data_IF_849115822724
#
_entry.id   IF_849115822724
#
_cell.length_a   1.000
_cell.length_b   1.000
_cell.length_c   1.000
_cell.angle_alpha   90.00
_cell.angle_beta   90.00
_cell.angle_gamma   90.00
#
_symmetry.space_group_name_H-M   'P 1'
#
loop_
_entity.id
_entity.type
_entity.pdbx_description
1 polymer ?
#
# COMPACT_ATOMS: atom_id res chain seq x y z
N UNK A 1 -86.39 11.86 81.08
CA UNK A 1 -85.82 12.63 80.72
C UNK A 1 -84.86 12.27 79.88
N UNK A 2 -84.48 13.26 78.70
CA UNK A 2 -84.02 13.10 77.04
C UNK A 2 -82.60 12.72 78.09
N UNK A 3 -81.69 11.85 76.97
CA UNK A 3 -80.17 11.34 76.67
C UNK A 3 -80.17 11.47 74.98
N UNK A 4 -79.35 12.31 74.51
CA UNK A 4 -79.32 11.85 73.05
C UNK A 4 -78.01 11.26 72.85
N UNK A 5 -78.39 10.31 71.60
CA UNK A 5 -77.26 9.89 71.34
C UNK A 5 -76.11 10.55 70.85
N UNK A 6 -75.27 9.54 70.45
CA UNK A 6 -73.89 10.74 70.08
C UNK A 6 -72.85 9.24 69.62
N UNK A 7 -73.73 9.42 68.13
CA UNK A 7 -72.45 7.97 67.33
C UNK A 7 -71.18 8.71 66.88
N UNK A 8 -70.56 7.97 67.28
CA UNK A 8 -68.58 8.56 66.82
C UNK A 8 -68.44 8.32 65.39
N UNK A 9 -68.68 9.29 64.73
CA UNK A 9 -68.13 9.07 62.93
C UNK A 9 -66.84 9.23 62.76
N UNK A 10 -66.39 7.83 62.50
CA UNK A 10 -65.13 7.41 62.17
C UNK A 10 -64.90 8.00 60.60
N UNK A 11 -64.33 9.34 60.23
CA UNK A 11 -63.88 9.76 58.89
C UNK A 11 -62.85 9.03 58.33
N UNK A 12 -62.68 8.12 57.50
CA UNK A 12 -62.36 7.08 56.54
C UNK A 12 -61.86 8.03 55.63
N UNK A 13 -61.58 9.27 55.28
CA UNK A 13 -61.14 10.11 54.11
C UNK A 13 -59.44 10.21 54.47
N UNK A 14 -59.28 10.09 55.62
CA UNK A 14 -57.71 10.37 55.93
C UNK A 14 -56.46 9.11 55.39
N UNK A 15 -57.15 7.68 55.15
CA UNK A 15 -56.07 6.90 55.06
C UNK A 15 -56.07 6.78 53.53
N UNK A 16 -56.43 7.23 52.93
CA UNK A 16 -56.22 6.79 51.45
C UNK A 16 -54.99 7.50 50.72
N UNK A 17 -54.35 8.84 51.28
CA UNK A 17 -53.32 9.58 50.80
C UNK A 17 -51.84 8.46 50.86
N UNK A 18 -51.58 7.83 51.79
CA UNK A 18 -50.60 7.26 51.83
C UNK A 18 -50.27 5.91 50.70
N UNK A 19 -51.30 4.99 50.67
CA UNK A 19 -51.54 3.81 49.91
C UNK A 19 -50.76 4.01 48.54
N UNK A 20 -50.96 5.08 47.84
CA UNK A 20 -50.97 5.37 46.06
C UNK A 20 -49.35 5.73 46.62
N UNK A 21 -48.04 6.15 47.47
CA UNK A 21 -47.17 6.58 47.55
C UNK A 21 -46.37 5.63 46.95
N UNK A 22 -46.89 4.37 47.86
CA UNK A 22 -45.48 3.27 47.50
C UNK A 22 -45.41 2.31 46.58
N UNK A 23 -46.34 2.57 45.92
CA UNK A 23 -46.83 1.92 44.50
C UNK A 23 -45.73 2.50 43.78
N UNK A 24 -45.53 3.62 43.25
CA UNK A 24 -45.30 5.18 42.37
C UNK A 24 -43.23 4.54 43.19
N UNK A 25 -43.45 4.96 44.58
CA UNK A 25 -42.01 4.63 45.10
C UNK A 25 -40.75 3.44 44.47
N UNK A 26 -42.02 2.52 44.67
CA UNK A 26 -41.28 0.79 44.42
C UNK A 26 -40.69 0.95 42.77
N UNK A 27 -41.45 1.87 41.93
CA UNK A 27 -41.48 1.54 40.46
C UNK A 27 -40.39 2.48 40.20
N UNK A 28 -40.40 3.68 40.83
CA UNK A 28 -39.79 4.35 40.73
C UNK A 28 -37.88 3.94 40.86
N UNK A 29 -38.12 3.55 42.02
CA UNK A 29 -37.18 2.68 42.79
C UNK A 29 -36.31 1.92 41.64
N UNK A 30 -36.93 0.65 41.42
CA UNK A 30 -36.83 -0.22 40.06
C UNK A 30 -36.52 0.24 38.97
N UNK A 31 -37.12 1.51 38.05
CA UNK A 31 -36.33 2.25 37.20
C UNK A 31 -34.99 3.03 37.16
N UNK A 32 -34.73 3.40 38.90
CA UNK A 32 -33.51 4.10 38.94
C UNK A 32 -32.58 3.14 39.10
N UNK A 33 -33.01 1.72 39.93
CA UNK A 33 -32.48 0.81 39.96
C UNK A 33 -31.13 0.07 38.61
N UNK A 34 -32.46 -0.06 37.55
CA UNK A 34 -32.66 -0.74 36.19
C UNK A 34 -31.13 0.14 35.11
N UNK A 35 -31.32 1.87 35.44
CA UNK A 35 -31.22 2.81 34.65
C UNK A 35 -29.22 3.12 35.39
N UNK A 36 -29.27 2.71 36.50
CA UNK A 36 -27.49 2.48 37.27
C UNK A 36 -27.30 1.61 36.76
N UNK A 37 -27.92 0.26 36.68
CA UNK A 37 -27.19 -1.09 36.45
C UNK A 37 -26.65 -0.63 34.79
N UNK A 38 -27.76 -0.05 33.90
CA UNK A 38 -27.50 -0.45 32.89
C UNK A 38 -25.99 1.25 32.37
N UNK A 39 -25.89 2.06 33.04
CA UNK A 39 -25.16 2.85 32.88
C UNK A 39 -23.52 2.22 33.37
N UNK A 40 -23.63 1.51 34.69
CA UNK A 40 -22.78 0.55 34.98
C UNK A 40 -21.71 -0.17 33.94
N UNK A 41 -23.21 -1.05 33.59
CA UNK A 41 -22.98 -1.83 32.35
C UNK A 41 -21.90 -1.18 30.98
N UNK A 42 -22.51 -0.03 30.98
CA UNK A 42 -22.17 0.87 29.95
C UNK A 42 -20.53 1.28 30.33
N UNK A 43 -20.40 1.31 31.18
CA UNK A 43 -19.10 1.91 31.48
C UNK A 43 -17.99 0.82 32.12
N UNK A 44 -18.58 0.11 32.25
CA UNK A 44 -17.50 -1.74 32.38
C UNK A 44 -17.33 -2.10 30.95
N UNK A 45 -18.25 -2.03 29.88
CA UNK A 45 -17.90 -2.26 28.30
C UNK A 45 -17.09 -1.14 28.04
N UNK A 46 -17.19 -0.27 28.56
CA UNK A 46 -16.50 1.20 27.82
C UNK A 46 -15.10 0.66 28.37
N UNK A 47 -14.61 0.29 29.48
CA UNK A 47 -13.40 0.07 30.42
C UNK A 47 -13.02 -1.50 29.66
N UNK A 48 -13.22 -2.23 29.46
CA UNK A 48 -12.89 -3.72 28.55
C UNK A 48 -12.40 -2.86 27.44
N UNK A 49 -12.70 -2.15 26.30
CA UNK A 49 -12.81 -1.81 25.09
C UNK A 49 -11.48 -1.13 25.00
N UNK A 50 -11.23 -0.03 26.07
CA UNK A 50 -9.93 0.81 25.96
C UNK A 50 -8.96 0.17 26.87
N UNK A 51 -9.38 -0.91 27.60
CA UNK A 51 -7.79 -1.47 27.60
C UNK A 51 -7.79 -3.17 26.40
N UNK A 52 -8.40 -3.40 25.69
CA UNK A 52 -8.39 -4.26 24.65
C UNK A 52 -7.72 -3.32 23.62
N UNK A 53 -8.10 -2.13 23.32
CA UNK A 53 -7.32 -1.36 22.26
C UNK A 53 -6.18 -0.76 22.76
N UNK A 54 -5.35 -0.52 23.95
CA UNK A 54 -4.40 -0.43 24.83
C UNK A 54 -3.39 -1.62 24.86
N UNK A 55 -3.85 -2.88 24.97
CA UNK A 55 -3.36 -4.28 24.78
C UNK A 55 -2.88 -4.41 22.92
N UNK A 56 -3.76 -4.04 22.04
CA UNK A 56 -3.56 -4.66 20.52
C UNK A 56 -2.59 -3.21 20.70
N UNK A 57 -2.56 -2.42 20.66
CA UNK A 57 -1.36 -1.47 20.72
C UNK A 57 -0.45 -1.66 20.72
N UNK A 58 -0.26 -2.06 22.32
CA UNK A 58 1.37 -2.45 22.82
C UNK A 58 1.41 -3.63 22.12
N UNK A 59 1.13 -4.99 22.08
CA UNK A 59 1.43 -6.22 21.25
C UNK A 59 1.66 -5.54 19.66
N UNK A 60 0.93 -4.95 19.20
CA UNK A 60 1.63 -4.28 17.91
C UNK A 60 2.80 -3.44 17.63
N UNK A 61 2.81 -2.62 18.77
CA UNK A 61 4.09 -1.76 19.29
C UNK A 61 5.59 -2.88 19.08
N UNK A 62 4.96 -3.59 19.86
CA UNK A 62 5.99 -4.71 20.50
C UNK A 62 6.33 -5.89 19.40
N UNK A 63 5.59 -6.15 18.52
CA UNK A 63 5.54 -7.29 17.16
C UNK A 63 6.53 -6.21 15.89
N UNK A 64 5.85 -5.11 16.08
CA UNK A 64 6.83 -4.06 14.76
C UNK A 64 8.13 -3.54 15.53
N UNK A 65 8.52 -3.41 16.70
CA UNK A 65 9.85 -3.32 16.89
C UNK A 65 10.94 -4.27 16.78
N UNK A 66 9.68 -5.36 17.08
CA UNK A 66 10.52 -6.77 16.69
C UNK A 66 10.78 -7.50 15.43
N UNK A 67 10.58 -6.40 14.15
CA UNK A 67 10.28 -6.68 12.82
C UNK A 67 9.31 -7.64 12.26
N UNK A 68 8.25 -8.03 13.20
CA UNK A 68 7.33 -8.82 12.84
C UNK A 68 6.06 -8.35 12.51
N UNK A 69 6.20 -7.64 11.41
CA UNK A 69 5.26 -6.59 10.68
C UNK A 69 4.11 -7.39 10.27
N UNK A 70 3.77 -8.50 10.46
CA UNK A 70 2.64 -9.26 9.51
C UNK A 70 2.00 -9.62 11.00
N UNK A 71 2.35 -9.62 11.96
CA UNK A 71 1.92 -9.95 13.27
C UNK A 71 1.58 -8.26 14.01
N UNK A 72 2.20 -7.60 14.27
CA UNK A 72 2.03 -6.48 13.78
C UNK A 72 0.86 -5.66 13.07
N UNK A 73 0.58 -5.80 11.71
CA UNK A 73 -0.28 -5.69 10.90
C UNK A 73 -1.86 -5.97 11.79
N UNK A 74 -2.15 -7.53 12.12
CA UNK A 74 -3.14 -8.22 12.84
C UNK A 74 -3.76 -7.34 14.41
N UNK A 75 -2.54 -6.89 15.17
CA UNK A 75 -3.04 -6.46 16.31
C UNK A 75 -3.46 -4.80 16.41
N UNK A 76 -2.57 -4.35 14.81
CA UNK A 76 -3.05 -3.00 14.55
C UNK A 76 -5.02 -2.98 13.75
N UNK A 77 -5.02 -3.68 13.03
CA UNK A 77 -6.06 -3.96 12.53
C UNK A 77 -7.00 -4.63 13.20
N UNK A 78 -6.72 -5.80 14.78
CA UNK A 78 -7.72 -5.80 15.29
C UNK A 78 -8.63 -4.29 16.35
N UNK A 79 -7.17 -3.34 16.50
CA UNK A 79 -7.36 -2.27 17.07
C UNK A 79 -8.17 -1.43 16.24
N UNK A 80 -8.11 -1.23 15.12
CA UNK A 80 -9.47 -0.71 13.84
C UNK A 80 -11.03 -0.93 13.93
N UNK A 81 -11.15 -1.33 15.18
CA UNK A 81 -12.33 -1.91 15.02
C UNK A 81 -12.78 -1.75 16.84
N UNK A 82 -11.83 -1.07 17.65
CA UNK A 82 -11.85 -0.95 18.53
C UNK A 82 -11.36 0.31 18.95
N UNK A 83 -10.52 0.94 18.44
CA UNK A 83 -10.44 2.59 18.89
C UNK A 83 -11.17 3.60 18.01
N UNK A 84 -11.98 3.95 18.77
CA UNK A 84 -12.54 5.27 18.36
C UNK A 84 -12.30 6.75 18.47
N UNK A 85 -11.57 6.91 20.10
CA UNK A 85 -11.18 8.33 20.85
C UNK A 85 -9.97 8.53 19.39
N UNK A 86 -8.96 7.74 18.81
CA UNK A 86 -8.10 8.60 17.71
C UNK A 86 -7.92 7.94 16.50
N UNK A 87 -8.94 8.15 15.75
CA UNK A 87 -8.81 6.82 14.74
C UNK A 87 -8.07 7.03 13.86
N UNK A 88 -7.14 7.90 13.55
CA UNK A 88 -6.20 7.84 12.97
C UNK A 88 -5.37 6.75 13.18
N UNK A 89 -4.53 6.67 14.10
CA UNK A 89 -3.90 6.12 15.03
C UNK A 89 -3.79 4.17 14.42
N UNK A 90 -4.78 3.40 14.51
CA UNK A 90 -4.96 2.27 14.07
C UNK A 90 -4.77 2.18 12.62
N UNK A 91 -5.41 3.03 11.50
CA UNK A 91 -5.30 3.55 10.11
C UNK A 91 -3.10 3.70 10.19
N UNK A 92 -2.79 4.51 10.99
CA UNK A 92 -1.10 4.80 10.56
C UNK A 92 -0.35 4.04 10.88
N UNK A 93 -0.54 2.68 12.02
CA UNK A 93 0.16 1.79 12.65
C UNK A 93 0.13 0.64 11.47
N UNK A 94 -1.12 0.35 10.96
CA UNK A 94 -1.51 -0.72 10.45
C UNK A 94 -0.50 -1.01 8.99
N UNK A 95 -1.24 0.62 8.38
CA UNK A 95 -0.08 1.18 7.46
C UNK A 95 1.51 1.12 7.20
N UNK A 96 1.86 1.78 7.91
CA UNK A 96 3.21 1.52 8.42
C UNK A 96 3.59 -0.27 8.65
N UNK A 97 3.04 -0.70 9.22
CA UNK A 97 3.51 -2.39 9.11
C UNK A 97 3.56 -2.62 7.65
N UNK A 98 1.79 -2.71 7.25
CA UNK A 98 2.20 -2.90 5.49
C UNK A 98 3.01 -2.51 4.76
N UNK A 99 3.43 -1.34 4.97
CA UNK A 99 4.63 -0.85 4.14
C UNK A 99 6.19 -1.00 4.33
N UNK A 100 6.13 -2.07 5.58
CA UNK A 100 7.77 -2.34 5.67
C UNK A 100 7.51 -3.69 5.14
N UNK A 101 6.45 -4.60 5.23
CA UNK A 101 6.34 -5.27 4.22
C UNK A 101 6.06 -5.70 2.80
N UNK A 102 6.38 -4.62 2.23
CA UNK A 102 6.22 -3.99 0.85
C UNK A 102 4.78 -4.11 0.57
N UNK A 103 3.82 -4.26 1.46
CA UNK A 103 2.67 -4.41 0.82
C UNK A 103 2.12 -2.67 1.06
N UNK A 104 2.41 -2.33 -0.52
CA UNK A 104 2.11 -0.76 -0.55
C UNK A 104 1.23 -0.07 -0.73
N UNK A 105 0.18 -1.13 -1.33
CA UNK A 105 -0.86 -0.76 -2.23
C UNK A 105 -2.01 -0.52 -0.89
N UNK A 106 -1.98 -1.72 -0.27
CA UNK A 106 -2.76 -1.50 1.46
C UNK A 106 -2.53 -0.68 2.62
N UNK A 107 -1.58 -0.44 2.10
CA UNK A 107 -0.50 0.54 3.27
C UNK A 107 -0.56 1.61 3.01
N UNK A 108 -0.77 2.43 1.33
CA UNK A 108 -1.14 3.89 0.95
C UNK A 108 -2.84 3.92 1.15
N UNK A 109 -3.63 2.90 1.06
CA UNK A 109 -5.09 3.16 1.83
C UNK A 109 -5.35 3.28 3.10
N UNK A 110 -4.45 2.60 4.27
CA UNK A 110 -4.21 2.73 5.34
C UNK A 110 -3.60 4.30 6.13
N UNK A 111 -2.73 4.73 5.32
CA UNK A 111 -1.95 5.99 5.34
C UNK A 111 -2.31 7.25 5.21
N UNK A 112 -3.68 6.97 4.06
CA UNK A 112 -4.48 8.29 3.41
C UNK A 112 -5.30 8.54 4.28
N UNK A 113 -6.17 6.97 4.81
CA UNK A 113 -7.09 7.01 5.72
C UNK A 113 -6.64 7.39 6.99
N UNK A 114 -5.38 7.27 7.71
CA UNK A 114 -5.13 8.76 8.75
C UNK A 114 -4.62 9.65 8.76
N UNK A 115 -3.97 10.02 7.27
CA UNK A 115 -4.03 11.46 6.87
C UNK A 115 -5.42 12.32 6.87
N UNK A 116 -6.52 11.71 6.62
CA UNK A 116 -7.60 12.21 6.67
C UNK A 116 -7.96 12.51 8.15
N UNK A 117 -8.04 11.96 8.82
CA UNK A 117 -8.48 11.74 10.32
C UNK A 117 -7.08 12.06 11.21
N UNK A 118 -6.30 12.52 10.31
CA UNK A 118 -5.25 12.97 11.79
C UNK A 118 -5.30 14.45 12.36
N UNK A 119 -4.90 14.88 13.82
CA UNK A 119 -4.73 16.11 14.33
C UNK A 119 -3.41 16.83 13.64
N UNK A 120 -3.84 18.27 13.64
CA UNK A 120 -2.68 19.01 12.73
C UNK A 120 -1.28 18.90 13.02
N UNK A 121 -1.39 18.10 14.20
CA UNK A 121 -0.09 18.12 15.47
C UNK A 121 0.62 16.60 14.49
N UNK A 122 0.55 15.57 14.23
CA UNK A 122 0.00 14.23 13.70
C UNK A 122 0.20 14.48 12.14
N UNK A 123 -0.08 15.42 11.60
CA UNK A 123 -0.12 15.36 10.33
C UNK A 123 0.87 14.97 9.00
N UNK A 124 1.78 15.72 9.67
CA UNK A 124 3.41 15.63 9.32
C UNK A 124 3.53 14.04 9.40
N UNK A 125 4.05 13.33 10.53
CA UNK A 125 4.11 12.20 10.46
C UNK A 125 3.59 10.97 9.98
N UNK A 126 2.73 11.34 9.68
CA UNK A 126 1.12 10.28 9.06
C UNK A 126 1.67 10.87 7.58
N UNK A 127 1.30 11.90 7.16
CA UNK A 127 1.53 12.33 5.61
C UNK A 127 2.77 11.68 5.73
N UNK A 128 4.20 12.13 6.31
CA UNK A 128 5.59 11.84 5.39
C UNK A 128 5.58 10.01 5.19
N UNK A 129 4.69 9.74 6.14
CA UNK A 129 4.85 7.45 6.05
C UNK A 129 4.46 7.41 4.64
N UNK A 130 3.21 8.35 4.32
CA UNK A 130 2.47 8.08 2.91
C UNK A 130 3.38 8.15 2.09
N UNK A 131 4.15 9.64 2.19
CA UNK A 131 4.70 9.80 0.90
C UNK A 131 5.85 8.74 1.19
N UNK A 132 6.56 8.24 1.40
CA UNK A 132 7.76 7.10 2.14
C UNK A 132 7.13 5.97 0.91
N UNK A 133 5.92 5.81 1.52
CA UNK A 133 5.09 4.83 0.88
C UNK A 133 4.79 4.50 -0.42
N UNK A 134 4.64 5.70 -0.65
CA UNK A 134 4.55 6.07 -2.61
C UNK A 134 5.99 6.11 -3.37
N UNK A 135 6.94 6.65 -2.39
CA UNK A 135 8.27 6.54 -3.42
C UNK A 135 8.85 5.37 -3.24
N UNK A 136 8.65 4.47 -1.72
CA UNK A 136 9.07 2.58 -2.30
C UNK A 136 7.95 2.06 -3.26
N UNK A 137 6.77 2.30 -3.02
CA UNK A 137 5.81 1.76 -4.19
C UNK A 137 6.47 2.14 -5.94
N UNK A 138 6.79 3.23 -5.86
CA UNK A 138 6.99 3.56 -7.07
C UNK A 138 8.86 2.97 -7.15
N UNK A 139 9.54 2.72 -6.59
CA UNK A 139 11.03 1.89 -6.86
C UNK A 139 10.68 0.37 -6.95
N UNK A 140 9.68 0.13 -6.29
CA UNK A 140 9.59 -1.22 -6.06
C UNK A 140 8.75 -2.20 -7.42
N UNK A 141 7.66 -1.07 -8.03
CA UNK A 141 7.22 -1.03 -9.08
C UNK A 141 8.04 -0.90 -9.97
N UNK A 142 8.39 -1.85 -10.74
CA UNK A 142 8.90 -1.89 -12.50
C UNK A 142 8.02 -1.33 -13.08
N UNK A 143 6.96 -1.12 -12.91
CA UNK A 143 5.38 -1.73 -13.77
C UNK A 143 5.08 -0.45 -14.22
N UNK A 144 5.57 -0.64 -15.90
CA UNK A 144 5.16 0.50 -16.98
C UNK A 144 6.60 1.64 -16.51
N UNK A 145 7.26 2.16 -17.34
CA UNK A 145 8.28 3.18 -17.55
C UNK A 145 7.28 4.13 -17.60
N UNK A 146 7.61 5.25 -17.17
CA UNK A 146 7.51 6.82 -17.76
C UNK A 146 6.55 7.53 -17.47
N UNK A 147 5.17 6.87 -17.10
CA UNK A 147 3.94 8.11 -16.45
C UNK A 147 3.73 7.36 -15.48
N UNK A 148 3.34 5.94 -14.82
CA UNK A 148 2.95 5.54 -13.74
C UNK A 148 3.98 6.16 -12.56
N UNK A 149 4.67 5.79 -12.42
CA UNK A 149 6.08 5.84 -11.73
C UNK A 149 6.06 7.76 -11.87
N UNK A 150 5.81 8.21 -12.47
CA UNK A 150 5.63 9.92 -12.81
C UNK A 150 4.91 10.84 -12.03
N UNK A 151 3.87 9.77 -12.33
CA UNK A 151 2.36 9.92 -11.49
C UNK A 151 2.56 10.24 -9.92
N UNK A 152 2.83 8.91 -9.32
CA UNK A 152 2.98 8.51 -7.77
C UNK A 152 3.72 9.25 -7.08
N UNK A 153 5.29 9.84 -7.95
CA UNK A 153 6.17 10.35 -7.49
C UNK A 153 5.65 12.02 -7.46
N UNK A 154 4.91 12.35 -8.24
CA UNK A 154 4.42 13.93 -8.32
C UNK A 154 3.76 13.46 -7.55
N UNK A 155 2.44 12.87 -6.82
CA UNK A 155 1.50 13.28 -6.20
C UNK A 155 2.12 13.00 -4.86
N UNK A 156 2.95 12.34 -4.42
CA UNK A 156 4.47 12.08 -2.86
C UNK A 156 4.45 13.22 -2.76
N UNK A 157 5.13 14.06 -4.19
CA UNK A 157 6.03 15.35 -3.61
C UNK A 157 4.98 16.48 -3.53
N UNK A 158 3.83 16.71 -4.20
CA UNK A 158 2.84 17.66 -3.73
C UNK A 158 1.74 17.17 -2.37
N UNK A 159 1.86 16.14 -1.79
CA UNK A 159 1.39 15.79 -0.30
C UNK A 159 2.85 16.10 0.69
N UNK A 160 4.11 15.80 0.10
CA UNK A 160 5.03 16.66 1.08
C UNK A 160 5.05 17.74 1.07
N UNK A 161 4.45 18.68 -0.14
CA UNK A 161 4.55 20.04 -0.08
C UNK A 161 3.44 20.85 0.67
N UNK A 162 2.31 19.89 0.68
CA UNK A 162 1.45 20.70 1.90
C UNK A 162 1.51 20.65 3.38
N UNK A 163 2.78 19.28 3.98
CA UNK A 163 2.81 19.19 5.16
C UNK A 163 3.38 20.39 5.47
N UNK A 164 2.98 20.96 7.00
CA UNK A 164 3.84 21.82 8.22
C UNK A 164 4.64 20.99 8.91
N UNK A 165 5.81 20.48 8.25
CA UNK A 165 6.71 19.36 9.40
C UNK A 165 7.40 20.74 10.55
N UNK A 166 7.61 20.06 11.56
CA UNK A 166 8.05 20.88 12.81
C UNK A 166 8.52 19.69 14.08
N UNK A 167 9.84 20.11 13.98
CA UNK A 167 9.71 19.17 15.46
C UNK A 167 10.71 17.55 14.84
N UNK A 168 10.51 16.99 16.26
CA UNK A 168 11.51 15.47 15.95
C UNK A 168 11.14 14.69 15.11
N UNK A 169 11.68 14.07 14.41
CA UNK A 169 11.63 12.85 13.64
C UNK A 169 11.07 11.56 14.35
N UNK A 170 10.27 11.22 13.67
CA UNK A 170 9.87 10.17 14.55
C UNK A 170 9.12 8.85 12.91
N UNK A 171 9.94 8.74 12.00
CA UNK A 171 10.42 7.59 10.66
C UNK A 171 10.87 6.68 11.62
N UNK A 172 9.81 5.38 11.14
CA UNK A 172 9.85 4.04 10.70
C UNK A 172 11.85 4.31 10.43
N UNK A 173 13.12 3.29 10.91
CA UNK A 173 14.14 3.56 9.90
C UNK A 173 13.94 2.27 8.85
N UNK A 174 14.14 2.79 7.48
CA UNK A 174 14.53 2.04 6.18
C UNK A 174 15.74 1.47 6.00
N UNK A 175 15.83 0.40 5.57
CA UNK A 175 16.88 0.09 4.38
C UNK A 175 17.48 1.03 3.57
N UNK A 176 16.75 1.32 2.59
CA UNK A 176 16.33 2.29 1.70
C UNK A 176 16.64 3.90 2.05
N UNK A 177 16.79 4.46 3.73
CA UNK A 177 16.50 5.92 3.44
C UNK A 177 17.93 6.36 5.18
N UNK A 178 18.44 6.96 4.68
CA UNK A 178 19.06 7.77 6.05
C UNK A 178 17.93 9.01 6.82
N UNK A 179 17.54 8.75 7.94
CA UNK A 179 16.64 9.63 8.62
C UNK A 179 17.00 10.13 9.81
N UNK A 180 17.14 12.23 9.22
CA UNK A 180 17.26 12.91 10.18
C UNK A 180 17.06 13.24 11.47
N UNK A 181 16.63 13.74 12.07
CA UNK A 181 16.21 13.96 13.42
C UNK A 181 14.96 15.13 13.47
N UNK A 182 15.10 16.03 12.34
CA UNK A 182 14.11 16.96 12.25
C UNK A 182 13.51 17.10 11.17
N UNK A 183 12.15 16.61 11.32
CA UNK A 183 11.27 16.53 10.38
C UNK A 183 11.27 17.33 9.28
N UNK A 184 11.25 18.80 9.05
CA UNK A 184 11.79 19.93 8.48
C UNK A 184 12.40 19.46 7.29
N UNK A 185 13.93 18.96 8.50
CA UNK A 185 15.15 18.49 7.26
C UNK A 185 14.60 17.24 6.16
N UNK A 186 13.78 16.35 6.61
CA UNK A 186 13.46 15.14 6.66
C UNK A 186 12.69 15.33 5.29
N UNK A 187 11.24 16.36 5.52
CA UNK A 187 10.68 16.55 4.50
C UNK A 187 11.26 17.36 3.34
N UNK A 188 12.50 18.14 3.58
CA UNK A 188 13.49 18.56 2.37
C UNK A 188 14.38 17.84 1.50
N UNK A 189 14.54 16.68 2.37
CA UNK A 189 15.27 15.34 1.96
C UNK A 189 14.79 14.33 0.80
N UNK A 190 13.46 14.44 1.44
CA UNK A 190 12.29 13.43 0.39
C UNK A 190 11.81 13.77 -0.69
N UNK A 191 12.02 15.25 -0.30
CA UNK A 191 11.34 16.03 -1.43
C UNK A 191 12.18 15.85 -3.25
N UNK A 192 13.96 16.57 -2.41
CA UNK A 192 14.50 16.61 -2.95
C UNK A 192 14.76 15.29 -4.26
N UNK A 193 15.07 14.09 -3.12
CA UNK A 193 14.98 12.63 -3.77
C UNK A 193 14.10 12.19 -4.51
N UNK A 194 12.81 12.56 -4.73
CA UNK A 194 11.27 12.48 -5.37
C UNK A 194 12.23 13.44 -6.77
N UNK A 195 12.39 14.48 -6.27
CA UNK A 195 13.04 15.54 -7.79
C UNK A 195 13.85 14.74 -8.43
N UNK A 196 14.83 13.94 -7.98
CA UNK A 196 16.41 13.48 -8.67
C UNK A 196 15.51 11.79 -9.17
N UNK A 197 14.45 11.27 -8.18
CA UNK A 197 14.09 10.06 -9.38
C UNK A 197 13.29 10.49 -10.05
N UNK A 198 12.45 11.10 -10.21
CA UNK A 198 11.71 11.94 -11.59
C UNK A 198 12.39 12.15 -12.54
N UNK A 199 13.85 12.86 -12.23
CA UNK A 199 14.47 13.05 -13.49
C UNK A 199 15.50 12.19 -14.08
N UNK A 200 15.72 11.31 -13.31
CA UNK A 200 16.21 9.76 -13.51
C UNK A 200 15.06 8.92 -14.92
N UNK A 201 13.78 8.86 -13.96
CA UNK A 201 12.74 8.38 -15.02
C UNK A 201 12.41 8.85 -16.62
N UNK A 202 12.59 10.06 -16.51
CA UNK A 202 12.87 11.00 -17.96
C UNK A 202 13.87 10.74 -18.87
N UNK A 203 15.47 10.47 -18.17
CA UNK A 203 16.41 10.56 -18.86
C UNK A 203 16.01 9.09 -19.00
N UNK A 204 16.00 7.83 -18.40
CA UNK A 204 15.99 6.63 -18.48
C UNK A 204 15.28 6.42 -19.80
N UNK A 205 13.81 6.57 -19.99
CA UNK A 205 12.76 6.88 -20.95
C UNK A 205 13.33 7.41 -22.21
N UNK A 206 13.87 8.50 -22.27
CA UNK A 206 14.28 9.27 -23.79
C UNK A 206 15.83 8.31 -23.99
N UNK A 207 16.50 7.61 -23.81
CA UNK A 207 17.49 6.85 -23.86
C UNK A 207 17.31 5.32 -24.16
N UNK A 208 15.99 4.54 -23.63
CA UNK A 208 15.32 3.42 -24.31
C UNK A 208 15.13 3.66 -25.86
N UNK A 209 14.23 4.81 -25.89
CA UNK A 209 13.60 5.09 -27.29
C UNK A 209 14.71 5.37 -28.11
N UNK A 210 15.56 5.76 -27.93
CA UNK A 210 17.25 5.92 -29.04
C UNK A 210 17.81 4.60 -29.29
N UNK A 211 18.04 3.80 -28.61
CA UNK A 211 18.52 2.33 -28.56
C UNK A 211 17.62 1.37 -29.43
N UNK A 212 16.35 1.65 -29.00
CA UNK A 212 15.45 0.73 -29.79
C UNK A 212 14.74 1.06 -31.32
N UNK A 213 15.20 2.70 -31.47
CA UNK A 213 15.23 2.85 -32.82
C UNK A 213 16.51 2.68 -33.45
N UNK A 214 17.34 2.69 -33.17
CA UNK A 214 18.69 2.20 -33.55
C UNK A 214 18.63 1.15 -34.04
N UNK A 215 18.04 0.28 -33.33
CA UNK A 215 18.10 -1.41 -33.47
C UNK A 215 17.08 -1.54 -34.43
N UNK A 216 16.34 -0.95 -34.73
CA UNK A 216 15.05 -1.55 -35.91
C UNK A 216 15.28 -0.54 -36.71
N UNK A 217 16.70 0.38 -37.20
CA UNK A 217 16.89 0.90 -38.14
C UNK A 217 17.92 -0.05 -38.65
N UNK A 218 18.47 -0.15 -37.79
CA UNK A 218 19.55 -1.34 -37.97
C UNK A 218 19.38 -2.36 -38.95
N UNK A 219 18.20 -2.92 -38.36
CA UNK A 219 17.29 -4.26 -38.87
C UNK A 219 16.63 -4.57 -39.73
N UNK A 220 16.10 -2.90 -40.34
CA UNK A 220 15.69 -2.61 -41.51
C UNK A 220 16.86 -2.87 -42.98
N UNK A 221 18.01 -1.97 -42.04
CA UNK A 221 18.86 -1.87 -43.28
C UNK A 221 19.90 -3.25 -43.32
N UNK A 222 19.59 -3.75 -42.59
CA UNK A 222 20.41 -5.08 -43.07
C UNK A 222 19.47 -5.96 -43.82
N UNK A 223 17.85 -6.23 -43.49
CA UNK A 223 16.72 -6.97 -44.45
C UNK A 223 17.46 -5.94 -45.58
N UNK A 224 17.09 -5.04 -46.39
CA UNK A 224 17.83 -4.35 -47.61
C UNK A 224 18.97 -5.08 -48.21
N UNK A 225 20.01 -5.13 -46.89
CA UNK A 225 21.27 -5.53 -48.00
C UNK A 225 20.99 -7.13 -48.39
N UNK A 226 20.89 -7.72 -47.42
CA UNK A 226 20.13 -8.91 -47.84
C UNK A 226 19.30 -9.52 -48.97
N UNK A 227 18.48 -8.63 -48.91
CA UNK A 227 17.47 -8.67 -49.93
C UNK A 227 17.95 -8.68 -51.46
N UNK A 228 19.03 -7.54 -51.26
CA UNK A 228 19.32 -7.33 -52.27
C UNK A 228 20.66 -8.09 -53.15
N UNK A 229 21.39 -9.03 -51.97
CA UNK A 229 22.14 -9.68 -52.39
C UNK A 229 21.48 -10.90 -52.87
N UNK A 230 20.29 -11.52 -52.01
CA UNK A 230 19.65 -12.59 -52.68
C UNK A 230 19.04 -12.17 -54.34
N UNK A 231 18.42 -11.13 -54.27
CA UNK A 231 18.61 -10.84 -56.24
C UNK A 231 19.41 -10.66 -57.05
N UNK A 232 20.90 -10.15 -56.36
CA UNK A 232 22.02 -10.35 -57.59
C UNK A 232 22.66 -11.74 -57.63
N UNK A 233 22.06 -12.59 -56.59
CA UNK A 233 22.60 -14.03 -56.86
C UNK A 233 21.85 -14.55 -57.63
N UNK A 234 20.46 -14.84 -57.31
CA UNK A 234 19.11 -15.08 -58.33
C UNK A 234 19.71 -14.96 -60.19
N UNK A 235 20.08 -13.43 -59.86
CA UNK A 235 20.41 -13.16 -61.37
C UNK A 235 21.68 -13.70 -62.07
N UNK A 236 22.77 -13.72 -61.46
CA UNK A 236 24.13 -14.61 -61.69
C UNK A 236 23.89 -15.90 -61.74
N UNK A 237 22.73 -16.30 -60.78
CA UNK A 237 22.45 -17.85 -61.42
C UNK A 237 21.28 -18.24 -62.36
N UNK A 238 20.81 -16.98 -62.76
CA UNK A 238 20.21 -16.58 -64.11
C UNK A 238 21.59 -16.74 -65.22
N UNK A 239 22.27 -15.92 -65.34
CA UNK A 239 22.90 -16.04 -66.52
C UNK A 239 24.01 -17.13 -66.53
N UNK A 240 24.60 -17.34 -65.21
CA UNK A 240 25.31 -18.74 -65.58
C UNK A 240 24.17 -19.82 -66.36
N UNK A 241 22.80 -20.26 -66.19
CA UNK A 241 22.33 -20.93 -66.39
C UNK A 241 21.40 -20.97 -68.51
N UNK A 242 22.02 -19.58 -68.77
CA UNK A 242 21.89 -18.71 -69.87
C UNK A 242 23.61 -19.24 -70.86
N UNK A 243 24.21 -19.37 -69.87
CA UNK A 243 25.73 -19.31 -70.65
C UNK A 243 26.36 -21.15 -70.91
N UNK A 244 26.04 -22.14 -70.00
CA UNK A 244 26.49 -23.26 -69.87
C UNK A 244 25.17 -24.09 -71.07
N UNK A 245 24.38 -23.12 -71.56
CA UNK A 245 23.60 -23.56 -73.19
C UNK A 245 24.78 -24.35 -73.86
N UNK A 246 25.77 -24.36 -73.78
CA UNK A 246 26.43 -24.61 -74.98
C UNK A 246 27.38 -25.28 -74.88
N UNK A 247 27.90 -26.47 -74.26
CA UNK A 247 28.90 -27.43 -74.63
C UNK A 247 28.28 -28.42 -73.56
N UNK A 248 28.32 -29.55 -74.85
CA UNK A 248 27.64 -31.44 -74.25
C UNK A 248 28.57 -32.05 -74.87
N UNK A 249 28.66 -33.16 -74.11
CA UNK A 249 29.45 -34.50 -74.10
C UNK A 249 31.53 -34.36 -74.16
N UNK A 250 31.85 -35.29 -73.36
CA UNK A 250 31.96 -36.80 -73.26
C UNK A 250 32.88 -37.01 -72.11
N UNK A 251 32.71 -37.84 -70.96
CA UNK A 251 32.13 -39.50 -70.65
C UNK A 251 32.59 -40.03 -69.99
N UNK A 252 31.98 -40.89 -69.23
CA UNK A 252 31.84 -41.93 -68.41
C UNK A 252 33.28 -42.46 -67.76
N UNK A 253 32.95 -42.78 -66.01
CA UNK A 253 33.60 -43.72 -65.24
C UNK A 253 33.20 -43.77 -64.06
N UNK A 254 33.20 -45.10 -63.27
CA UNK A 254 32.59 -44.95 -62.20
C UNK A 254 32.61 -44.97 -61.05
N UNK A 255 31.98 -44.61 -59.67
CA UNK A 255 32.45 -44.15 -58.41
C UNK A 255 32.52 -45.31 -57.40
N UNK A 256 33.42 -45.02 -56.85
CA UNK A 256 34.27 -45.66 -55.58
C UNK A 256 34.48 -45.10 -54.52
N UNK A 257 34.32 -44.79 -52.65
CA UNK A 257 34.24 -44.45 -51.93
C UNK A 257 35.32 -44.10 -50.88
N UNK A 258 36.20 -43.42 -49.45
CA UNK A 258 35.42 -42.55 -49.23
C UNK A 258 36.89 -41.78 -48.30
N UNK A 259 36.97 -41.02 -47.72
CA UNK A 259 36.70 -41.28 -45.80
C UNK A 259 36.27 -39.71 -45.23
N UNK A 260 35.83 -40.08 -44.02
CA UNK A 260 35.58 -39.04 -42.75
C UNK A 260 36.32 -38.47 -42.60
N UNK A 261 36.00 -37.30 -42.16
CA UNK A 261 37.15 -36.70 -41.49
C UNK A 261 36.46 -34.85 -41.11
N UNK A 262 36.11 -33.90 -40.13
CA UNK A 262 35.81 -34.28 -38.71
C UNK A 262 35.27 -33.28 -38.30
N UNK A 263 34.59 -33.94 -36.97
CA UNK A 263 34.25 -32.67 -35.47
C UNK A 263 35.88 -32.76 -35.01
N UNK A 264 35.35 -30.91 -34.14
CA UNK A 264 35.97 -30.32 -33.23
C UNK A 264 35.08 -29.86 -32.31
N UNK A 265 34.98 -30.70 -31.01
CA UNK A 265 34.61 -30.00 -30.01
C UNK A 265 34.44 -28.86 -29.16
N UNK A 266 33.66 -28.17 -28.67
CA UNK A 266 33.72 -27.34 -27.42
C UNK A 266 32.72 -26.55 -27.38
N UNK A 267 31.90 -26.97 -26.28
CA UNK A 267 32.12 -26.40 -24.76
C UNK A 267 31.76 -24.88 -24.27
N UNK A 268 31.05 -25.13 -23.69
CA UNK A 268 30.67 -23.69 -22.70
C UNK A 268 28.90 -23.01 -23.13
N UNK A 269 28.50 -22.71 -22.61
CA UNK A 269 27.76 -22.32 -21.67
C UNK A 269 26.49 -23.57 -20.91
#
# INVERSE_FOLDING_TARGET
MRGSGRTRQTDPRHSRRDVMSHGQARRARRATIGMTALLVAVLVLTACRLAATLVCDRLGSGAFTSQQYDQAERYFGANMRLNVTEPWIASYDRGTARAAESNYADAEDDLRTALDKAPQEYRCRVGMNLVWTMEESATMQNLNRGTAKAGTLREAKDIAQRLRCQGRTTAPQSHTRQTSDDQRTEQSTTMKRLDEEMKQDMQGSQSQDKESSRRNDSEQQREKDLSTKNQQALNEQKRDTQNDGSSQKTSSGPTAPPPSGGVPDRKGW
#
